data_IF_003460820912
#
_entry.id   IF_003460820912
#
_cell.length_a   1.000
_cell.length_b   1.000
_cell.length_c   1.000
_cell.angle_alpha   90.00
_cell.angle_beta   90.00
_cell.angle_gamma   90.00
#
_symmetry.space_group_name_H-M   'P 1'
#
loop_
_entity.id
_entity.type
_entity.pdbx_description
1 polymer ?
#
# COMPACT_ATOMS: atom_id res chain seq x y z
N UNK A 1 9.33 -3.10 6.49
CA UNK A 1 9.89 -2.20 7.30
C UNK A 1 11.48 -2.93 7.15
N UNK A 2 12.07 -2.41 7.04
CA UNK A 2 13.51 -2.71 7.03
C UNK A 2 14.26 -2.82 8.57
N UNK A 3 13.95 -4.23 9.11
CA UNK A 3 15.16 -4.38 10.77
C UNK A 3 15.94 -5.11 10.52
N UNK A 4 16.76 -5.26 12.05
CA UNK A 4 17.78 -5.08 12.12
C UNK A 4 17.78 -7.35 11.90
N UNK A 5 18.90 -7.83 11.85
CA UNK A 5 18.93 -8.98 11.54
C UNK A 5 18.69 -9.77 12.69
N UNK A 6 18.00 -10.67 13.30
CA UNK A 6 18.00 -11.19 14.55
C UNK A 6 18.28 -12.66 14.18
N UNK A 7 18.86 -13.59 15.17
CA UNK A 7 19.27 -14.85 14.95
C UNK A 7 18.66 -16.22 15.83
N UNK A 8 17.67 -15.37 16.12
CA UNK A 8 16.92 -16.13 17.44
C UNK A 8 14.72 -15.67 16.75
N UNK A 9 14.24 -16.62 16.76
CA UNK A 9 12.84 -16.42 16.72
C UNK A 9 12.55 -15.46 17.89
N UNK A 10 12.61 -15.46 18.98
CA UNK A 10 12.18 -15.12 19.96
C UNK A 10 13.24 -13.29 20.39
N UNK A 11 13.77 -13.17 19.41
CA UNK A 11 14.62 -12.10 19.60
C UNK A 11 13.73 -10.67 18.84
N UNK A 12 13.84 -9.43 19.45
CA UNK A 12 12.62 -8.46 19.57
C UNK A 12 12.72 -8.02 18.15
N UNK A 13 11.92 -7.86 17.45
CA UNK A 13 12.27 -6.65 15.91
C UNK A 13 12.01 -5.51 16.18
N UNK A 14 13.50 -5.04 15.98
CA UNK A 14 14.07 -3.33 16.29
C UNK A 14 14.36 -2.93 14.86
N UNK A 15 14.83 -1.72 14.79
CA UNK A 15 14.89 -1.15 13.43
C UNK A 15 16.79 -1.35 13.53
N UNK A 16 16.92 -0.92 12.02
CA UNK A 16 18.03 -1.92 11.50
C UNK A 16 18.93 -0.27 12.16
N UNK A 17 20.40 -1.00 11.59
CA UNK A 17 21.41 0.04 11.99
C UNK A 17 21.80 0.59 10.43
N UNK A 18 21.42 2.14 10.53
CA UNK A 18 22.08 2.79 9.18
C UNK A 18 23.44 2.99 9.05
N UNK A 19 23.94 3.50 7.65
CA UNK A 19 25.18 3.90 7.11
C UNK A 19 26.11 4.44 8.22
N UNK A 20 25.48 5.56 9.03
CA UNK A 20 25.84 6.16 9.95
C UNK A 20 26.60 5.85 11.50
N UNK A 21 25.90 4.54 11.42
CA UNK A 21 25.50 3.68 12.50
C UNK A 21 24.82 4.11 13.94
N UNK A 22 24.24 4.45 13.31
CA UNK A 22 22.87 5.07 14.36
C UNK A 22 21.50 4.11 13.91
N UNK A 23 20.95 3.74 14.39
CA UNK A 23 19.45 2.92 14.74
C UNK A 23 18.66 3.73 13.66
N UNK A 24 17.63 3.76 13.17
CA UNK A 24 16.30 4.18 12.17
C UNK A 24 15.32 4.31 13.32
N UNK A 25 15.00 6.19 13.14
CA UNK A 25 13.80 6.65 14.06
C UNK A 25 12.61 6.82 13.60
N UNK A 26 11.62 6.86 14.29
CA UNK A 26 10.26 6.82 13.83
C UNK A 26 10.13 8.71 13.66
N UNK A 27 8.90 8.89 12.62
CA UNK A 27 8.39 10.27 12.76
C UNK A 27 9.32 11.02 11.87
N UNK A 28 10.32 10.50 10.85
CA UNK A 28 10.93 10.99 9.89
C UNK A 28 10.14 10.50 8.66
N UNK A 29 9.01 10.63 8.35
CA UNK A 29 7.95 10.46 7.26
C UNK A 29 8.83 11.69 6.23
N UNK A 30 8.93 11.30 4.66
CA UNK A 30 9.71 12.11 3.80
C UNK A 30 11.01 12.81 3.87
N UNK A 31 11.38 12.08 5.14
CA UNK A 31 12.93 12.60 4.82
C UNK A 31 13.78 12.07 4.23
N UNK A 32 14.59 12.58 3.24
CA UNK A 32 15.78 12.42 2.32
C UNK A 32 16.58 11.83 3.24
N UNK A 33 17.76 12.42 4.35
CA UNK A 33 18.47 11.66 5.20
C UNK A 33 18.10 10.23 5.64
N UNK A 34 16.97 10.02 5.83
CA UNK A 34 17.05 8.59 6.75
C UNK A 34 16.56 7.51 5.57
N UNK A 35 16.10 8.07 4.28
CA UNK A 35 16.13 7.25 3.17
C UNK A 35 17.57 6.84 2.98
N UNK A 36 18.75 7.85 2.80
CA UNK A 36 19.61 7.40 2.46
C UNK A 36 21.01 6.68 3.53
N UNK A 37 20.12 6.39 4.92
CA UNK A 37 20.46 5.71 5.59
C UNK A 37 20.49 4.21 5.12
N UNK A 38 20.12 4.00 4.09
CA UNK A 38 19.61 2.86 3.62
C UNK A 38 20.19 2.70 2.11
N UNK A 39 20.67 3.60 1.35
CA UNK A 39 20.83 4.25 0.18
C UNK A 39 21.55 2.81 -0.61
N UNK A 40 22.21 1.68 -0.07
CA UNK A 40 22.91 0.31 -0.34
C UNK A 40 21.70 -0.85 -0.64
N UNK A 41 20.97 -0.46 0.32
CA UNK A 41 19.47 -1.49 0.00
C UNK A 41 18.86 -1.03 -0.97
N UNK A 42 18.27 -0.02 -0.94
CA UNK A 42 17.91 0.79 -2.14
C UNK A 42 18.33 0.53 -3.61
N UNK A 43 19.70 1.20 -3.46
CA UNK A 43 20.33 0.55 -5.35
C UNK A 43 20.16 -0.55 -5.54
N UNK A 44 20.36 -1.77 -4.51
CA UNK A 44 20.17 -3.03 -5.00
C UNK A 44 18.50 -3.31 -4.93
N UNK A 45 17.47 -2.59 -4.96
CA UNK A 45 16.24 -2.90 -5.11
C UNK A 45 16.03 -2.27 -6.10
N UNK A 46 16.53 -1.45 -6.75
CA UNK A 46 15.90 -0.51 -8.13
C UNK A 46 16.72 -1.28 -9.10
N UNK A 47 18.48 -1.93 -8.77
CA UNK A 47 19.11 -2.56 -9.95
C UNK A 47 17.93 -4.13 -10.05
N UNK A 48 17.73 -4.69 -9.09
CA UNK A 48 16.94 -5.90 -9.18
C UNK A 48 15.83 -5.55 -10.01
N UNK A 49 14.80 -4.92 -9.59
CA UNK A 49 13.65 -3.74 -10.14
C UNK A 49 13.87 -4.15 -11.74
N UNK A 50 15.00 -3.29 -12.43
CA UNK A 50 15.07 -3.23 -13.47
C UNK A 50 15.54 -4.09 -13.91
N UNK A 51 16.83 -5.27 -13.72
CA UNK A 51 16.78 -6.53 -14.35
C UNK A 51 15.77 -7.51 -14.42
N UNK A 52 14.77 -7.08 -13.64
CA UNK A 52 13.41 -8.04 -13.57
C UNK A 52 11.92 -7.04 -14.36
N UNK A 53 12.19 -6.12 -14.98
CA UNK A 53 11.72 -5.17 -15.97
C UNK A 53 10.40 -4.42 -15.50
N UNK A 54 10.50 -4.94 -13.81
CA UNK A 54 9.74 -3.98 -12.84
C UNK A 54 10.01 -2.57 -12.36
N UNK A 55 9.20 -1.43 -12.92
CA UNK A 55 9.08 0.04 -12.84
C UNK A 55 8.58 0.70 -11.74
N UNK A 56 9.55 1.75 -10.57
CA UNK A 56 9.28 2.10 -9.24
C UNK A 56 9.21 3.40 -9.63
N UNK A 57 8.00 3.90 -9.67
CA UNK A 57 7.44 4.99 -9.40
C UNK A 57 8.47 6.09 -8.21
N UNK A 58 8.18 5.27 -7.04
CA UNK A 58 9.33 6.33 -5.85
C UNK A 58 9.55 5.25 -5.26
N UNK A 59 10.43 5.74 -3.89
CA UNK A 59 10.63 5.44 -2.52
C UNK A 59 10.61 6.42 -1.82
N UNK A 60 10.03 6.69 -0.47
CA UNK A 60 10.40 7.41 0.01
C UNK A 60 9.98 6.75 1.69
N UNK A 61 10.70 7.67 2.88
CA UNK A 61 10.32 7.25 3.86
C UNK A 61 9.25 7.24 4.53
N UNK A 62 8.50 6.50 5.34
CA UNK A 62 7.30 6.50 6.39
C UNK A 62 7.72 6.91 7.59
N UNK A 63 6.33 6.87 8.17
CA UNK A 63 6.49 7.36 9.56
C UNK A 63 7.06 6.48 10.51
N UNK A 64 7.61 5.61 10.63
CA UNK A 64 7.72 4.52 11.02
C UNK A 64 9.53 4.39 11.17
N UNK A 65 10.24 3.57 12.02
CA UNK A 65 11.71 3.44 12.40
C UNK A 65 11.87 2.75 11.45
N UNK A 66 13.00 2.78 9.87
CA UNK A 66 13.34 1.88 9.10
C UNK A 66 11.82 1.00 8.24
N UNK A 67 10.52 1.94 7.83
CA UNK A 67 9.24 1.91 7.22
C UNK A 67 10.26 2.57 5.97
N UNK A 68 9.70 1.91 4.90
CA UNK A 68 10.58 2.60 3.49
C UNK A 68 8.97 1.94 2.81
N UNK A 69 8.42 3.31 1.84
CA UNK A 69 7.02 3.27 1.21
C UNK A 69 7.73 3.04 -0.53
N UNK A 70 6.99 2.19 -1.03
CA UNK A 70 7.49 1.55 -2.64
C UNK A 70 6.27 1.92 -3.31
N UNK A 71 6.05 2.77 -4.02
CA UNK A 71 5.14 3.22 -5.39
C UNK A 71 5.58 2.33 -6.33
N UNK A 72 4.22 1.56 -6.66
CA UNK A 72 4.49 1.08 -8.30
C UNK A 72 3.68 1.53 -9.13
N UNK A 73 3.63 1.48 -10.83
CA UNK A 73 3.12 1.78 -11.85
C UNK A 73 1.82 1.32 -11.56
N UNK A 74 0.63 1.97 -12.30
CA UNK A 74 -0.67 1.11 -12.51
C UNK A 74 -0.43 0.76 -13.50
N UNK A 75 -1.28 -0.51 -14.04
CA UNK A 75 -1.36 -1.06 -14.57
C UNK A 75 -2.61 -2.14 -14.70
N UNK A 76 -2.64 -3.43 -15.45
CA UNK A 76 -3.54 -4.50 -15.52
C UNK A 76 -3.69 -5.58 -14.02
N UNK A 77 -4.53 -5.59 -13.39
CA UNK A 77 -4.46 -6.22 -11.89
C UNK A 77 -3.71 -7.33 -11.90
N UNK A 78 -3.84 -8.02 -12.81
CA UNK A 78 -2.95 -9.35 -12.42
C UNK A 78 -1.63 -9.61 -12.67
N UNK A 79 -1.07 -8.70 -13.60
CA UNK A 79 -0.03 -8.54 -13.86
C UNK A 79 0.85 -7.77 -12.63
N UNK A 80 0.27 -6.75 -12.22
CA UNK A 80 0.31 -6.09 -10.64
C UNK A 80 0.48 -7.00 -9.52
N UNK A 81 -0.43 -7.90 -9.80
CA UNK A 81 -0.12 -8.85 -8.36
C UNK A 81 0.80 -9.58 -8.77
N UNK A 82 1.28 -10.37 -9.69
CA UNK A 82 2.43 -11.15 -10.20
C UNK A 82 3.71 -10.27 -9.67
N UNK A 83 3.62 -8.76 -9.91
CA UNK A 83 5.51 -7.66 -9.26
C UNK A 83 4.99 -7.75 -8.39
N UNK A 84 4.01 -7.13 -7.51
CA UNK A 84 4.04 -7.14 -6.09
C UNK A 84 4.70 -8.46 -5.83
N UNK A 85 4.04 -9.84 -5.82
CA UNK A 85 4.34 -11.34 -5.68
C UNK A 85 6.20 -11.03 -5.58
N UNK A 86 6.56 -11.23 -6.69
CA UNK A 86 8.00 -10.98 -6.69
C UNK A 86 9.02 -10.12 -6.19
N UNK A 87 8.11 -8.85 -6.12
CA UNK A 87 8.58 -7.56 -5.76
C UNK A 87 9.16 -7.85 -4.16
N UNK A 88 8.36 -8.30 -3.34
CA UNK A 88 8.49 -8.87 -1.99
C UNK A 88 9.59 -9.40 -2.00
N UNK A 89 9.93 -10.52 -2.49
CA UNK A 89 11.07 -11.56 -2.61
C UNK A 89 12.58 -10.41 -2.66
N UNK A 90 12.41 -9.82 -3.99
CA UNK A 90 13.45 -9.01 -4.22
C UNK A 90 13.49 -8.27 -3.19
N UNK A 91 13.04 -7.31 -2.44
CA UNK A 91 12.91 -6.64 -1.65
C UNK A 91 14.13 -7.69 -0.37
N UNK A 92 13.39 -8.33 0.27
CA UNK A 92 14.18 -9.21 1.08
C UNK A 92 15.57 -9.79 0.56
N UNK A 93 15.71 -10.17 -0.77
CA UNK A 93 17.05 -10.63 -0.85
C UNK A 93 18.06 -9.02 -0.88
N UNK A 94 17.65 -7.89 -1.63
CA UNK A 94 18.22 -6.86 -1.23
C UNK A 94 19.00 -6.41 0.36
N UNK A 95 17.70 -6.37 1.06
CA UNK A 95 18.02 -6.69 2.76
C UNK A 95 18.93 -7.23 3.06
N UNK A 96 18.68 -8.82 2.69
CA UNK A 96 19.90 -9.34 3.21
C UNK A 96 21.52 -9.30 2.54
N UNK A 97 21.61 -8.52 1.92
CA UNK A 97 22.69 -8.88 1.38
C UNK A 97 23.29 -7.32 2.15
N UNK A 98 22.51 -6.67 3.10
CA UNK A 98 23.34 -5.57 3.80
C UNK A 98 22.71 -5.37 5.45
N UNK A 99 22.55 -6.75 5.98
CA UNK A 99 22.28 -7.55 7.22
C UNK A 99 21.46 -6.59 7.74
N UNK A 100 20.27 -6.32 7.06
CA UNK A 100 18.75 -6.33 7.68
C UNK A 100 17.94 -7.38 6.90
N UNK A 101 17.26 -7.40 7.87
CA UNK A 101 15.54 -7.98 6.93
C UNK A 101 14.85 -6.86 6.62
N UNK A 102 14.24 -7.53 5.46
CA UNK A 102 12.67 -7.26 5.33
C UNK A 102 11.44 -7.68 5.48
N UNK A 103 10.43 -6.80 6.20
CA UNK A 103 9.30 -7.68 6.56
C UNK A 103 7.90 -6.58 6.21
N UNK A 104 7.18 -7.64 5.78
CA UNK A 104 5.72 -7.26 5.38
C UNK A 104 4.63 -7.51 6.60
N UNK A 105 4.92 -7.42 7.51
CA UNK A 105 3.86 -7.82 8.72
C UNK A 105 3.33 -6.47 8.68
N UNK A 106 2.13 -7.00 8.84
CA UNK A 106 1.05 -5.74 9.10
C UNK A 106 1.54 -4.39 10.17
N UNK A 107 2.04 -4.90 11.44
CA UNK A 107 1.89 -3.95 12.73
C UNK A 107 3.42 -5.39 12.61
N UNK A 108 4.62 -5.04 12.75
CA UNK A 108 5.71 -5.31 12.93
C UNK A 108 6.35 -4.95 14.22
N UNK A 109 6.13 -3.15 14.62
CA UNK A 109 6.87 -3.23 15.80
C UNK A 109 5.64 -2.63 16.60
N UNK A 110 5.62 -2.41 17.92
CA UNK A 110 4.61 -1.70 18.92
C UNK A 110 4.89 -0.27 18.93
N UNK A 111 3.59 0.37 19.21
CA UNK A 111 4.00 1.70 18.82
C UNK A 111 4.06 2.52 17.88
N UNK A 112 4.65 1.58 16.33
CA UNK A 112 4.90 2.33 15.60
C UNK A 112 4.10 2.17 14.25
N UNK A 113 4.23 2.75 13.29
CA UNK A 113 2.56 2.88 12.29
C UNK A 113 2.78 1.25 11.99
N UNK A 114 1.78 1.24 11.21
CA UNK A 114 1.58 -0.03 10.46
C UNK A 114 2.02 0.04 9.11
N UNK A 115 2.08 -1.24 8.01
CA UNK A 115 2.89 -1.47 7.06
C UNK A 115 1.53 -2.33 5.82
N UNK A 116 0.55 -1.17 5.08
CA UNK A 116 -0.14 -1.25 4.29
C UNK A 116 0.11 -1.82 3.24
N UNK A 117 -0.65 -1.81 1.95
CA UNK A 117 -0.63 -2.48 0.52
C UNK A 117 -1.63 -1.41 0.02
N UNK A 118 -1.62 0.12 0.22
CA UNK A 118 -2.62 0.80 -0.38
C UNK A 118 -3.19 0.69 -2.04
N UNK A 119 -4.35 0.48 -2.10
CA UNK A 119 -4.67 -0.36 -3.62
C UNK A 119 -5.17 1.36 -4.23
N UNK A 120 -4.95 1.67 -5.25
CA UNK A 120 -5.78 2.45 -6.00
C UNK A 120 -6.48 1.80 -7.72
N UNK A 121 -7.56 2.46 -7.35
CA UNK A 121 -8.30 1.81 -8.78
C UNK A 121 -9.05 3.03 -9.09
N UNK A 122 -8.80 2.68 -10.59
CA UNK A 122 -9.40 3.52 -11.76
C UNK A 122 -9.62 2.89 -12.43
N UNK A 123 -10.80 3.32 -13.60
CA UNK A 123 -11.29 2.25 -14.09
C UNK A 123 -11.85 3.34 -15.36
N UNK A 124 -11.52 2.49 -16.58
CA UNK A 124 -11.36 3.15 -17.67
C UNK A 124 -12.37 2.51 -18.80
N UNK A 125 -13.40 3.05 -19.59
CA UNK A 125 -14.03 2.43 -20.74
C UNK A 125 -13.20 2.18 -22.27
N UNK A 126 -13.41 0.72 -22.21
CA UNK A 126 -12.60 -0.17 -23.14
C UNK A 126 -12.56 0.62 -24.69
N UNK A 127 -13.51 0.89 -24.84
CA UNK A 127 -14.25 1.75 -26.54
C UNK A 127 -13.39 3.36 -26.55
N UNK A 128 -13.26 3.72 -25.59
CA UNK A 128 -13.02 4.97 -25.60
C UNK A 128 -11.64 5.42 -24.77
N UNK A 129 -10.83 4.38 -23.93
CA UNK A 129 -9.90 4.91 -22.95
C UNK A 129 -9.91 5.90 -22.13
N UNK A 130 -11.51 6.27 -21.83
CA UNK A 130 -11.69 7.95 -20.79
C UNK A 130 -11.71 6.80 -19.72
N UNK A 131 -11.30 7.45 -18.20
CA UNK A 131 -11.76 7.39 -17.07
C UNK A 131 -13.33 7.49 -16.87
N UNK A 132 -13.93 6.53 -16.02
CA UNK A 132 -15.32 6.53 -15.99
C UNK A 132 -15.46 6.77 -14.89
N UNK A 133 -14.81 7.30 -14.09
CA UNK A 133 -15.32 8.25 -12.60
C UNK A 133 -14.98 9.64 -12.68
N UNK A 134 -14.91 10.39 -13.54
CA UNK A 134 -15.03 11.49 -14.00
C UNK A 134 -15.44 12.17 -15.36
N UNK A 135 -16.16 13.13 -15.74
CA UNK A 135 -16.78 13.54 -16.63
C UNK A 135 -15.68 14.66 -17.57
N UNK A 136 -16.46 15.05 -18.26
CA UNK A 136 -15.05 15.83 -19.08
C UNK A 136 -15.33 17.43 -18.57
N UNK A 137 -15.88 17.72 -17.39
CA UNK A 137 -15.47 18.92 -16.65
C UNK A 137 -15.01 18.42 -15.68
N UNK A 138 -13.92 17.13 -15.16
CA UNK A 138 -13.46 16.67 -13.82
C UNK A 138 -14.48 16.72 -12.98
N UNK A 139 -15.46 16.47 -13.26
CA UNK A 139 -16.59 15.88 -12.00
C UNK A 139 -16.56 14.28 -11.63
N UNK A 140 -17.14 14.20 -10.49
CA UNK A 140 -17.44 12.77 -10.25
C UNK A 140 -18.51 12.44 -10.62
N UNK A 141 -18.99 11.15 -11.45
CA UNK A 141 -19.84 10.44 -12.17
C UNK A 141 -20.14 10.13 -11.26
N UNK A 142 -21.63 9.26 -11.19
CA UNK A 142 -22.67 8.04 -10.65
C UNK A 142 -21.92 7.05 -10.57
N UNK A 143 -20.81 6.16 -11.76
CA UNK A 143 -20.10 5.05 -12.08
C UNK A 143 -19.12 4.97 -10.58
N UNK A 144 -18.60 6.01 -10.41
CA UNK A 144 -17.69 6.95 -9.53
C UNK A 144 -18.06 6.54 -7.92
N UNK A 145 -19.26 7.26 -7.55
CA UNK A 145 -20.31 6.72 -6.49
C UNK A 145 -20.89 5.77 -5.84
N UNK A 146 -20.75 5.12 -7.42
CA UNK A 146 -21.58 3.70 -6.76
C UNK A 146 -20.30 2.33 -6.70
N UNK A 147 -19.14 2.64 -6.84
CA UNK A 147 -18.19 1.95 -7.23
C UNK A 147 -17.60 2.07 -5.82
N UNK A 148 -17.13 3.51 -4.95
CA UNK A 148 -17.60 3.43 -3.48
C UNK A 148 -18.78 3.15 -2.67
N UNK A 149 -19.57 3.36 -2.76
CA UNK A 149 -20.82 2.94 -2.12
C UNK A 149 -20.58 1.02 -2.21
N UNK A 150 -20.32 0.49 -3.24
CA UNK A 150 -20.08 -0.91 -3.21
C UNK A 150 -18.79 -1.45 -2.13
N UNK A 151 -17.39 -0.62 -2.28
CA UNK A 151 -16.24 -0.71 -1.02
C UNK A 151 -16.84 -0.86 0.01
N UNK A 152 -17.57 0.75 0.37
CA UNK A 152 -18.45 0.15 1.91
C UNK A 152 -19.38 -0.81 2.44
N UNK A 153 -20.13 -1.01 1.51
CA UNK A 153 -20.93 -2.37 1.58
C UNK A 153 -20.31 -3.41 1.92
N UNK A 154 -19.58 -3.82 0.81
CA UNK A 154 -19.41 -5.22 0.81
C UNK A 154 -17.58 -5.67 1.52
N UNK A 155 -16.85 -4.53 1.68
CA UNK A 155 -15.64 -4.73 2.20
C UNK A 155 -15.40 -5.55 3.76
N UNK A 156 -16.52 -4.70 4.25
CA UNK A 156 -16.69 -5.58 6.04
C UNK A 156 -16.66 -7.04 5.27
N UNK A 157 -17.43 -7.60 4.71
CA UNK A 157 -17.23 -9.33 4.47
C UNK A 157 -16.01 -9.38 3.73
N UNK A 158 -15.20 -8.31 2.95
CA UNK A 158 -14.60 -9.12 2.74
C UNK A 158 -12.90 -9.26 3.28
N UNK A 159 -12.84 -8.62 4.48
CA UNK A 159 -11.79 -8.09 5.51
C UNK A 159 -10.75 -8.69 5.45
N UNK A 160 -11.18 -10.24 5.91
CA UNK A 160 -10.28 -11.81 6.05
C UNK A 160 -9.18 -11.68 4.91
N UNK A 161 -9.82 -11.33 3.52
CA UNK A 161 -8.91 -11.04 2.33
C UNK A 161 -7.27 -10.53 2.66
N UNK A 162 -8.05 -8.90 3.15
CA UNK A 162 -6.82 -7.77 3.57
C UNK A 162 -6.53 -8.12 4.90
N UNK A 163 -6.90 -8.41 5.77
CA UNK A 163 -6.31 -8.58 6.85
C UNK A 163 -6.15 -10.04 7.37
N UNK A 164 -5.58 -10.98 6.91
CA UNK A 164 -5.56 -12.54 6.97
C UNK A 164 -4.94 -13.06 7.89
N UNK A 165 -4.63 -12.14 8.99
CA UNK A 165 -3.57 -12.62 10.24
C UNK A 165 -4.20 -11.86 11.50
N UNK A 166 -3.67 -12.27 12.82
CA UNK A 166 -4.15 -11.81 13.85
C UNK A 166 -3.41 -10.44 13.54
N UNK A 167 -2.26 -10.55 13.62
CA UNK A 167 -1.31 -9.36 13.19
C UNK A 167 -1.92 -8.25 12.63
N UNK A 168 -2.67 -8.48 11.74
CA UNK A 168 -2.91 -7.86 9.97
C UNK A 168 -3.84 -6.71 10.90
N UNK A 169 -4.85 -7.20 11.86
CA UNK A 169 -5.56 -6.33 12.59
C UNK A 169 -5.18 -5.81 13.82
N UNK A 170 -3.92 -5.67 14.55
CA UNK A 170 -3.48 -4.63 15.32
C UNK A 170 -2.91 -3.61 14.57
N UNK A 171 -2.68 -3.60 13.42
CA UNK A 171 -3.03 -2.11 12.49
C UNK A 171 -4.04 -0.90 12.67
N UNK A 172 -5.31 -1.77 12.92
CA UNK A 172 -6.31 -1.25 12.72
C UNK A 172 -6.50 -0.07 14.14
N UNK A 173 -5.60 0.60 14.66
CA UNK A 173 -5.94 1.11 15.92
C UNK A 173 -6.01 2.80 15.75
N UNK A 174 -6.73 3.44 16.69
CA UNK A 174 -6.48 4.67 16.66
C UNK A 174 -4.92 5.51 16.97
N UNK A 175 -4.86 6.96 16.63
CA UNK A 175 -3.57 7.39 16.45
C UNK A 175 -2.77 7.31 15.40
N UNK A 176 -2.42 6.13 14.24
CA UNK A 176 -2.02 5.99 13.66
C UNK A 176 -2.37 6.02 12.06
N UNK A 177 -1.79 5.69 11.06
CA UNK A 177 -1.99 6.06 9.75
C UNK A 177 -2.98 5.20 9.26
N UNK A 178 -3.22 4.08 9.80
CA UNK A 178 -4.05 3.32 9.30
C UNK A 178 -5.47 3.53 9.47
N UNK A 179 -6.53 3.26 8.72
CA UNK A 179 -8.09 3.69 8.69
C UNK A 179 -8.44 2.61 9.99
N UNK A 180 -9.44 2.96 10.47
CA UNK A 180 -10.45 1.94 11.89
C UNK A 180 -11.83 2.47 11.07
N UNK A 181 -12.54 2.77 9.98
CA UNK A 181 -13.54 3.07 10.10
C UNK A 181 -13.42 2.72 7.83
N UNK A 182 -14.68 2.60 7.44
CA UNK A 182 -14.77 2.78 5.92
C UNK A 182 -15.04 3.47 5.41
N UNK A 183 -15.55 5.10 6.05
CA UNK A 183 -15.59 6.07 5.44
C UNK A 183 -15.17 6.54 3.97
N UNK A 184 -15.28 7.37 3.55
CA UNK A 184 -14.78 7.74 2.25
C UNK A 184 -14.55 8.89 2.50
N UNK A 185 -13.64 9.99 2.01
CA UNK A 185 -13.32 11.85 1.64
C UNK A 185 -12.14 11.77 0.76
N UNK A 186 -12.39 12.89 -0.10
CA UNK A 186 -11.18 13.53 -0.56
C UNK A 186 -9.95 14.09 0.06
N UNK A 187 -9.16 13.45 -0.35
CA UNK A 187 -7.45 13.36 0.09
C UNK A 187 -7.88 13.91 1.80
N UNK A 188 -8.54 13.12 2.50
CA UNK A 188 -8.66 12.47 3.69
C UNK A 188 -7.84 11.32 4.29
N UNK A 189 -6.49 11.16 4.82
CA UNK A 189 -6.05 10.10 5.12
C UNK A 189 -6.41 9.67 6.02
N UNK A 190 -7.42 9.78 7.15
CA UNK A 190 -8.41 8.97 8.10
C UNK A 190 -9.60 8.42 7.90
N UNK A 191 -9.61 8.27 6.46
CA UNK A 191 -10.96 7.36 5.94
C UNK A 191 -9.91 6.11 5.53
N UNK A 192 -11.03 5.10 5.63
CA UNK A 192 -10.96 4.07 4.67
C UNK A 192 -10.94 4.21 3.42
N UNK A 193 -11.46 5.07 2.85
CA UNK A 193 -11.27 5.13 1.65
C UNK A 193 -11.16 6.15 1.05
N UNK A 194 -9.93 6.71 0.23
CA UNK A 194 -9.44 7.79 -0.43
C UNK A 194 -9.73 8.23 -1.48
N UNK A 195 -10.44 9.65 -1.86
CA UNK A 195 -10.24 10.09 -2.85
C UNK A 195 -9.42 11.44 -3.32
N UNK A 196 -7.60 10.71 -3.87
CA UNK A 196 -7.30 11.62 -3.69
C UNK A 196 -7.11 12.86 -4.73
N UNK A 197 -6.44 14.29 -4.76
CA UNK A 197 -6.52 15.13 -5.82
C UNK A 197 -6.04 14.98 -6.63
N UNK A 198 -6.63 14.89 -7.98
CA UNK A 198 -6.46 14.54 -9.14
C UNK A 198 -6.88 15.32 -10.17
N UNK A 199 -6.31 15.33 -11.85
CA UNK A 199 -7.20 15.85 -12.98
C UNK A 199 -8.03 14.68 -13.22
N UNK A 200 -8.91 15.05 -14.05
CA UNK A 200 -9.88 13.91 -14.41
C UNK A 200 -9.68 12.81 -15.19
N UNK A 201 -8.71 12.71 -15.85
CA UNK A 201 -7.50 11.41 -15.81
C UNK A 201 -7.14 10.15 -15.26
N UNK A 202 -6.88 11.22 -13.90
CA UNK A 202 -6.02 10.00 -13.05
C UNK A 202 -7.18 9.89 -12.07
N UNK A 203 -8.55 10.52 -12.15
CA UNK A 203 -9.33 10.10 -10.84
C UNK A 203 -9.52 8.91 -10.50
N UNK A 204 -9.10 8.50 -9.30
CA UNK A 204 -9.28 7.24 -8.78
C UNK A 204 -9.60 7.13 -7.21
N UNK A 205 -9.88 6.20 -6.49
CA UNK A 205 -10.31 5.01 -5.22
C UNK A 205 -9.25 4.71 -5.05
N UNK A 206 -8.72 5.54 -3.43
CA UNK A 206 -7.34 4.51 -2.71
C UNK A 206 -8.19 3.79 -1.59
N UNK A 207 -8.26 2.55 -2.03
CA UNK A 207 -8.51 1.34 -0.56
C UNK A 207 -7.64 1.25 -0.19
N UNK A 208 -7.52 2.06 1.05
CA UNK A 208 -6.16 1.83 2.89
C UNK A 208 -6.63 0.87 3.28
N UNK A 209 -7.36 -0.02 3.06
CA UNK A 209 -7.46 -1.25 4.30
C UNK A 209 -6.36 -2.32 4.38
N UNK A 210 -6.51 -2.51 3.03
CA UNK A 210 -5.25 -3.77 2.77
C UNK A 210 -3.88 -3.38 3.55
N UNK A 211 -3.85 -4.31 4.42
CA UNK A 211 -2.48 -4.96 4.83
C UNK A 211 -1.32 -5.24 3.90
N UNK A 212 0.26 -4.96 4.28
CA UNK A 212 1.06 -5.30 3.57
C UNK A 212 1.65 -7.21 3.64
N UNK A 213 0.83 -7.63 4.27
CA UNK A 213 0.87 -9.11 4.48
C UNK A 213 -0.05 -9.57 4.18
N UNK A 214 -1.19 -9.09 3.25
CA UNK A 214 -2.02 -9.91 2.53
C UNK A 214 -2.00 -10.36 1.28
N UNK A 215 -2.25 -11.44 0.29
CA UNK A 215 -1.91 -11.95 -0.84
C UNK A 215 -2.16 -10.75 -1.71
N UNK A 216 -1.58 -10.27 -2.68
CA UNK A 216 -1.61 -9.40 -3.77
C UNK A 216 -2.87 -9.76 -4.54
N UNK A 217 -2.99 -11.28 -4.93
CA UNK A 217 -3.85 -11.63 -5.88
C UNK A 217 -5.50 -11.37 -5.61
N UNK A 218 -5.66 -11.90 -3.98
CA UNK A 218 -6.94 -12.21 -3.09
C UNK A 218 -7.09 -10.35 -2.92
N UNK A 219 -6.32 -9.52 -1.95
CA UNK A 219 -6.66 -8.34 -2.07
C UNK A 219 -6.82 -7.87 -2.89
N UNK A 220 -6.46 -7.63 -4.34
CA UNK A 220 -6.74 -6.65 -5.48
C UNK A 220 -7.97 -7.39 -5.41
N UNK A 221 -7.86 -8.53 -5.86
CA UNK A 221 -9.63 -9.01 -6.80
C UNK A 221 -10.74 -8.63 -5.69
N UNK A 222 -10.37 -8.71 -4.62
CA UNK A 222 -11.56 -8.88 -3.10
C UNK A 222 -12.14 -7.37 -3.68
N UNK A 223 -10.57 -6.52 -3.90
CA UNK A 223 -11.31 -4.68 -3.13
C UNK A 223 -12.06 -4.75 -5.03
N UNK A 224 -11.12 -5.14 -6.01
CA UNK A 224 -12.55 -4.79 -7.50
C UNK A 224 -13.57 -5.50 -7.55
N UNK A 225 -13.62 -6.81 -6.81
CA UNK A 225 -15.09 -7.30 -6.94
C UNK A 225 -15.86 -6.07 -5.73
N UNK A 226 -15.74 -5.59 -4.72
CA UNK A 226 -16.55 -4.88 -4.03
C UNK A 226 -17.10 -3.55 -4.91
N UNK A 227 -15.73 -3.07 -5.11
CA UNK A 227 -16.35 -1.75 -6.36
C UNK A 227 -17.10 -2.08 -7.55
N UNK A 228 -17.24 -3.51 -8.00
CA UNK A 228 -17.85 -3.18 -9.19
C UNK A 228 -19.30 -4.27 -9.10
N UNK A 229 -19.70 -4.56 -7.25
CA UNK A 229 -20.61 -4.94 -7.07
C UNK A 229 -21.39 -3.19 -6.85
N UNK A 230 -20.80 -2.60 -6.65
CA UNK A 230 -21.58 -1.34 -6.02
C UNK A 230 -22.48 -0.59 -7.45
N UNK A 231 -21.06 -0.84 -8.76
CA UNK A 231 -21.41 -0.31 -10.33
C UNK A 231 -22.70 -1.44 -10.37
N UNK A 232 -22.81 -2.45 -9.82
CA UNK A 232 -23.92 -3.67 -10.54
C UNK A 232 -25.15 -2.92 -9.80
N UNK A 233 -25.35 -2.66 -8.70
CA UNK A 233 -26.18 -2.40 -7.43
C UNK A 233 -26.61 -0.94 -7.91
N UNK A 234 -25.66 0.10 -8.01
CA UNK A 234 -26.50 1.42 -8.57
C UNK A 234 -26.49 2.26 -7.25
N UNK A 235 -26.16 1.84 -6.44
CA UNK A 235 -26.08 2.74 -4.69
C UNK A 235 -25.20 3.80 -4.94
N UNK A 236 -25.70 4.44 -3.85
CA UNK A 236 -24.78 5.88 -3.39
C UNK A 236 -24.19 6.02 -2.29
N UNK A 237 -22.99 6.35 -1.79
CA UNK A 237 -22.38 5.77 -0.94
C UNK A 237 -22.73 6.94 0.20
#
# INVERSE_FOLDING_TARGET
>A
FLVARNIAPTQPIIPPMGRTGRRAAAKQAYSMSAVDEYGKVIDDIYDFAEAQGFEIDGILQEGGAGQVEINLNHGDPVALADEIFYFKRLIREAALRHDCFATFMAKPIEGEPGSAMHIHHSVTDVATGRNIFSDDKGRETPAFLHFIAGMQKHLPAAIALLAPYVNSYRRYVPDFAAPINLEWGRDNRTTGLRVPISGPEARRLENRLAGMDCNPYLGIAASLACGYLGLLEAENP
#
